data_IF_680515024976
#
_entry.id   IF_680515024976
#
_cell.length_a   1.000
_cell.length_b   1.000
_cell.length_c   1.000
_cell.angle_alpha   90.00
_cell.angle_beta   90.00
_cell.angle_gamma   90.00
#
_symmetry.space_group_name_H-M   'P 1'
#
loop_
_entity.id
_entity.type
_entity.pdbx_description
1 polymer ?
#
# COMPACT_ATOMS: atom_id res chain seq x y z
N UNK A 1 1.88 -0.76 27.20
CA UNK A 1 1.92 -0.29 25.62
C UNK A 1 -0.34 -0.07 24.64
N UNK A 2 -0.04 0.59 23.65
CA UNK A 2 -1.48 0.69 23.42
C UNK A 2 -2.25 -0.38 22.11
N UNK A 3 -3.25 -0.30 22.72
CA UNK A 3 -4.13 -1.70 22.28
C UNK A 3 -5.74 -0.63 21.94
N UNK A 4 -6.31 -1.20 21.00
CA UNK A 4 -7.69 -1.24 21.07
C UNK A 4 -8.61 -2.01 21.57
N UNK A 5 -9.70 -1.26 22.33
CA UNK A 5 -11.02 -1.70 22.74
C UNK A 5 -11.87 -1.90 21.64
N UNK A 6 -12.82 -2.94 21.62
CA UNK A 6 -13.73 -2.69 20.39
C UNK A 6 -14.90 -3.48 21.16
N UNK A 7 -15.81 -2.90 21.09
CA UNK A 7 -17.38 -3.48 21.48
C UNK A 7 -18.20 -3.67 20.09
N UNK A 8 -18.18 -5.05 19.63
CA UNK A 8 -19.00 -4.96 18.61
C UNK A 8 -20.20 -5.06 18.52
N UNK A 9 -21.04 -5.27 17.23
CA UNK A 9 -22.64 -5.21 17.17
C UNK A 9 -23.50 -3.54 16.91
N UNK A 10 -22.07 -2.66 16.89
CA UNK A 10 -22.81 -1.23 16.52
C UNK A 10 -22.53 -1.61 14.85
N UNK A 11 -24.13 -0.90 13.99
CA UNK A 11 -24.29 -0.57 13.04
C UNK A 11 -23.42 0.68 12.54
N UNK A 12 -22.93 0.60 11.69
CA UNK A 12 -21.82 1.60 11.15
C UNK A 12 -22.97 2.36 9.97
N UNK A 13 -22.52 3.73 9.97
CA UNK A 13 -23.76 4.83 9.45
C UNK A 13 -23.00 6.20 9.18
N UNK A 14 -23.09 6.63 8.08
CA UNK A 14 -22.65 8.30 8.01
C UNK A 14 -21.54 7.94 6.13
N UNK A 15 -20.59 8.99 6.90
CA UNK A 15 -19.66 9.30 5.68
C UNK A 15 -18.30 9.40 6.31
N UNK A 16 -17.13 8.63 5.75
CA UNK A 16 -16.09 8.45 5.89
C UNK A 16 -15.14 8.94 4.46
N UNK A 17 -14.53 9.71 4.62
CA UNK A 17 -13.33 10.18 3.76
C UNK A 17 -12.06 9.51 3.48
N UNK A 18 -11.65 9.01 2.54
CA UNK A 18 -10.16 7.78 2.69
C UNK A 18 -9.12 8.97 2.35
N UNK A 19 -7.98 8.52 2.87
CA UNK A 19 -6.83 9.19 2.41
C UNK A 19 -6.18 9.43 1.46
N UNK A 20 -4.86 10.03 1.25
CA UNK A 20 -4.37 9.54 0.19
C UNK A 20 -3.84 8.24 0.10
N UNK A 21 -3.13 7.84 -0.45
CA UNK A 21 -2.72 5.99 -0.57
C UNK A 21 -1.46 6.16 -0.48
N UNK A 22 -1.08 5.39 0.58
CA UNK A 22 0.14 4.88 1.46
C UNK A 22 1.13 4.40 0.40
N UNK A 23 1.05 3.68 -0.37
CA UNK A 23 1.62 2.94 -1.96
C UNK A 23 1.35 3.57 -2.94
N UNK A 24 1.11 4.82 -3.06
CA UNK A 24 1.44 5.60 -3.87
C UNK A 24 2.27 6.98 -3.33
N UNK A 25 1.96 7.17 -2.07
CA UNK A 25 2.87 8.52 -1.67
C UNK A 25 3.88 8.22 -1.41
N UNK A 26 4.45 7.12 -1.05
CA UNK A 26 5.87 6.76 -0.93
C UNK A 26 6.40 6.78 -1.95
N UNK A 27 6.69 6.51 -3.14
CA UNK A 27 6.94 6.51 -4.78
C UNK A 27 7.24 7.60 -4.94
N UNK A 28 6.33 8.70 -4.62
CA UNK A 28 6.35 9.99 -5.09
C UNK A 28 7.26 10.55 -4.34
N UNK A 29 7.48 10.44 -2.82
CA UNK A 29 8.05 10.99 -2.03
C UNK A 29 9.50 10.72 -2.18
N UNK A 30 9.84 9.97 -2.77
CA UNK A 30 11.30 9.16 -3.18
C UNK A 30 11.22 9.71 -5.17
N UNK A 31 10.40 10.23 -5.56
CA UNK A 31 10.22 10.72 -6.65
C UNK A 31 11.07 11.91 -6.47
N UNK A 32 10.98 12.93 -5.64
CA UNK A 32 11.08 14.14 -5.11
C UNK A 32 12.58 14.21 -5.60
N UNK A 33 13.58 13.37 -4.93
CA UNK A 33 14.76 13.29 -5.19
C UNK A 33 15.26 13.73 -6.48
N UNK A 34 14.52 13.53 -7.46
CA UNK A 34 15.16 13.72 -9.25
C UNK A 34 14.69 15.20 -9.38
N UNK A 35 14.23 16.11 -9.02
CA UNK A 35 13.97 17.50 -9.09
C UNK A 35 14.90 18.17 -8.15
N UNK A 36 15.25 19.40 -9.41
CA UNK A 36 16.37 20.61 -9.14
C UNK A 36 15.77 21.74 -8.77
N UNK A 37 14.48 21.41 -8.38
CA UNK A 37 13.55 22.87 -7.48
C UNK A 37 12.78 22.09 -6.36
N UNK A 38 12.09 23.21 -5.86
CA UNK A 38 11.32 22.56 -4.86
C UNK A 38 10.17 21.54 -5.30
N UNK A 39 9.10 20.62 -4.84
CA UNK A 39 8.56 20.33 -5.00
C UNK A 39 7.57 20.23 -4.22
N UNK A 40 5.90 20.64 -4.01
CA UNK A 40 5.15 20.34 -3.32
C UNK A 40 4.05 19.46 -3.38
N UNK A 41 4.02 18.60 -2.00
CA UNK A 41 2.83 17.53 -1.90
C UNK A 41 1.66 18.00 -1.40
N UNK A 42 0.40 17.39 -1.84
CA UNK A 42 -0.61 17.89 -0.90
C UNK A 42 -1.38 16.83 -0.50
N UNK A 43 -2.24 17.09 0.74
CA UNK A 43 -2.80 16.15 1.10
C UNK A 43 -2.19 14.72 1.52
N UNK A 44 -1.04 14.81 1.82
CA UNK A 44 -0.19 13.42 2.18
C UNK A 44 -0.58 13.11 3.90
N UNK A 45 -0.86 12.08 4.18
CA UNK A 45 -1.44 11.30 5.16
C UNK A 45 -0.71 11.39 6.14
N UNK A 46 -0.88 11.14 7.33
CA UNK A 46 -0.49 11.01 9.04
C UNK A 46 -0.05 9.40 9.24
N UNK A 47 0.89 8.76 8.19
CA UNK A 47 1.20 7.72 8.52
C UNK A 47 2.83 7.59 8.93
N UNK A 48 3.01 6.63 10.25
CA UNK A 48 4.22 6.14 10.62
C UNK A 48 5.20 5.75 9.02
N UNK A 49 4.79 5.09 8.14
CA UNK A 49 5.64 5.15 7.01
C UNK A 49 5.96 6.28 6.01
N UNK A 50 5.16 7.53 6.18
CA UNK A 50 5.98 8.49 5.15
C UNK A 50 6.30 9.17 6.53
N UNK A 51 6.35 9.42 7.39
CA UNK A 51 7.63 9.92 8.19
C UNK A 51 8.35 9.07 8.36
N UNK A 52 8.95 7.78 8.43
CA UNK A 52 10.04 7.04 7.65
C UNK A 52 10.68 7.51 6.94
N UNK A 53 9.59 7.63 5.93
CA UNK A 53 10.51 7.80 4.43
C UNK A 53 10.98 9.12 4.35
N UNK A 54 10.25 10.06 4.84
CA UNK A 54 10.77 11.53 5.25
C UNK A 54 11.88 11.72 5.85
N UNK A 55 12.40 11.15 6.90
CA UNK A 55 13.54 10.85 7.79
C UNK A 55 14.58 10.29 6.79
N UNK A 56 14.42 9.18 5.68
CA UNK A 56 15.34 8.70 5.00
C UNK A 56 16.09 9.69 3.82
N UNK A 57 14.72 10.50 3.06
CA UNK A 57 15.26 11.98 2.36
C UNK A 57 15.96 13.13 2.98
N UNK A 58 15.31 13.42 4.24
CA UNK A 58 16.09 14.55 4.84
C UNK A 58 17.42 13.97 5.36
N UNK A 59 18.13 12.49 6.08
CA UNK A 59 19.37 12.28 6.04
C UNK A 59 20.24 11.98 4.42
N UNK A 60 19.38 12.06 3.50
CA UNK A 60 20.30 12.82 2.17
C UNK A 60 20.71 14.07 1.64
N UNK A 61 20.13 14.64 2.82
CA UNK A 61 20.37 16.43 2.51
C UNK A 61 19.12 17.28 1.70
N UNK A 62 18.30 16.19 1.71
CA UNK A 62 16.87 16.92 1.08
C UNK A 62 16.37 17.92 2.29
N UNK A 63 15.96 19.39 2.06
CA UNK A 63 15.37 19.83 3.53
C UNK A 63 13.62 19.45 3.42
N UNK A 64 12.94 19.39 4.26
CA UNK A 64 11.73 19.48 3.98
C UNK A 64 11.15 20.53 4.98
N UNK A 65 9.94 20.85 4.46
CA UNK A 65 9.08 21.78 5.13
C UNK A 65 7.41 21.45 5.32
N UNK A 66 7.03 21.30 6.21
CA UNK A 66 6.28 20.87 6.75
C UNK A 66 4.64 21.66 7.10
N UNK A 67 3.65 21.50 6.24
CA UNK A 67 2.51 22.57 7.18
C UNK A 67 1.52 21.54 7.55
N UNK A 68 1.12 21.18 9.02
CA UNK A 68 0.52 19.91 9.53
C UNK A 68 -0.55 20.27 8.84
N UNK A 69 -1.18 21.76 9.07
CA UNK A 69 -2.67 22.29 8.70
C UNK A 69 -3.60 21.40 8.01
N UNK A 70 -2.22 21.47 6.82
CA UNK A 70 -3.31 21.28 5.50
C UNK A 70 -2.52 19.72 5.22
N UNK A 71 -1.87 19.18 5.17
CA UNK A 71 -1.15 17.83 4.88
C UNK A 71 -0.41 18.58 3.63
N UNK A 72 0.35 19.53 3.60
CA UNK A 72 0.93 19.48 2.94
C UNK A 72 2.45 19.61 3.44
N UNK A 73 3.12 19.04 2.08
CA UNK A 73 4.61 18.71 2.73
C UNK A 73 5.43 19.58 1.18
N UNK A 74 6.03 20.28 1.37
CA UNK A 74 7.87 20.68 0.25
C UNK A 74 8.76 20.22 0.67
N UNK A 75 9.49 19.43 -0.21
CA UNK A 75 10.42 18.95 -0.67
C UNK A 75 11.61 19.62 -1.60
N UNK A 76 12.81 20.15 -0.97
CA UNK A 76 13.52 20.52 -1.91
C UNK A 76 14.57 20.07 -2.03
N UNK A 77 15.07 19.28 -2.78
CA UNK A 77 16.13 18.15 -3.46
C UNK A 77 17.00 19.01 -4.00
N UNK A 78 16.85 19.84 -4.54
CA UNK A 78 18.43 20.78 -5.02
C UNK A 78 19.68 21.02 -4.25
N UNK A 79 19.48 20.55 -2.78
CA UNK A 79 20.46 20.17 -1.57
C UNK A 79 20.65 18.80 -1.08
N UNK A 80 19.98 18.13 -2.47
CA UNK A 80 20.58 16.29 -1.97
C UNK A 80 21.86 16.44 -2.22
N UNK A 81 22.87 16.24 -0.87
CA UNK A 81 24.53 15.80 -1.02
C UNK A 81 25.03 14.35 -1.00
N UNK A 82 23.89 13.57 -0.10
CA UNK A 82 24.37 12.24 -0.06
C UNK A 82 23.73 10.99 -0.59
N UNK A 83 24.36 9.72 -0.38
CA UNK A 83 23.67 8.73 -2.00
C UNK A 83 23.89 7.39 -0.95
N UNK A 84 24.16 7.29 0.66
CA UNK A 84 24.36 6.51 1.66
C UNK A 84 22.65 7.06 2.47
N UNK A 85 21.72 5.88 2.49
CA UNK A 85 20.72 5.83 3.44
C UNK A 85 21.42 5.03 4.44
N UNK A 86 20.83 5.94 5.64
CA UNK A 86 21.03 5.13 7.20
C UNK A 86 20.60 3.40 7.39
N UNK A 87 21.46 2.47 7.80
CA UNK A 87 20.69 1.11 7.86
C UNK A 87 19.21 1.16 8.83
N UNK A 88 19.64 1.89 10.14
CA UNK A 88 18.43 2.23 10.86
C UNK A 88 17.44 2.06 10.43
N UNK A 89 17.08 3.34 9.53
CA UNK A 89 15.81 3.77 8.66
C UNK A 89 15.38 2.53 7.51
N UNK A 90 16.66 2.10 6.99
CA UNK A 90 16.20 1.25 6.09
C UNK A 90 15.67 0.29 6.31
N UNK A 91 16.13 -0.39 7.31
CA UNK A 91 15.59 -1.68 8.04
C UNK A 91 14.40 -1.28 8.22
N UNK A 92 13.28 -0.52 9.09
CA UNK A 92 12.13 -0.13 9.39
C UNK A 92 11.55 -0.42 8.29
N UNK A 93 11.50 0.37 7.11
CA UNK A 93 10.61 0.40 6.11
C UNK A 93 11.11 -0.35 4.52
N UNK A 94 10.47 -1.21 3.84
CA UNK A 94 11.24 -2.03 3.05
C UNK A 94 11.28 -0.93 1.81
N UNK A 95 9.93 0.01 1.76
CA UNK A 95 10.03 0.72 0.88
C UNK A 95 10.86 2.04 0.64
N UNK A 96 11.95 2.24 1.48
CA UNK A 96 13.06 3.29 1.84
C UNK A 96 13.98 2.40 1.12
N UNK A 97 13.95 1.38 0.09
CA UNK A 97 14.62 0.62 -0.95
C UNK A 97 14.30 1.56 -2.56
N UNK A 98 13.41 1.89 -2.85
CA UNK A 98 12.77 2.86 -3.64
C UNK A 98 13.34 4.13 -3.88
N UNK A 99 14.28 5.15 -2.92
CA UNK A 99 15.34 5.97 -3.14
C UNK A 99 16.60 5.63 -4.08
N UNK A 100 16.32 3.95 -4.24
CA UNK A 100 17.70 4.02 -5.24
C UNK A 100 17.67 4.11 -6.68
N UNK A 101 16.77 4.21 -7.24
CA UNK A 101 16.27 4.40 -8.49
C UNK A 101 16.61 6.07 -8.81
N UNK A 102 16.16 6.89 -8.17
CA UNK A 102 16.13 8.31 -7.99
C UNK A 102 17.92 8.88 -7.90
N UNK A 103 18.60 8.08 -6.93
CA UNK A 103 19.37 8.48 -6.27
C UNK A 103 21.01 7.94 -7.87
N UNK A 104 20.74 6.49 -8.61
CA UNK A 104 21.52 6.54 -9.76
C UNK A 104 20.98 7.23 -10.60
N UNK A 105 19.94 7.54 -10.96
CA UNK A 105 19.55 8.85 -11.74
C UNK A 105 19.72 10.04 -11.93
N UNK A 106 20.16 10.92 -10.57
CA UNK A 106 20.74 11.95 -10.39
C UNK A 106 22.74 11.92 -9.87
N UNK A 107 22.10 11.07 -9.47
CA UNK A 107 24.09 10.89 -8.65
C UNK A 107 24.85 10.02 -9.24
N UNK A 108 24.47 8.83 -9.86
CA UNK A 108 25.34 7.70 -10.58
C UNK A 108 25.22 6.99 -9.72
N UNK A 109 25.48 7.01 -8.09
CA UNK A 109 25.47 6.32 -7.26
C UNK A 109 24.56 5.82 -6.25
N UNK A 110 24.17 4.87 -5.87
CA UNK A 110 23.35 4.97 -4.77
C UNK A 110 23.72 3.51 -3.64
N UNK A 111 24.16 3.44 -2.19
CA UNK A 111 24.25 2.56 -1.67
C UNK A 111 22.95 2.50 -0.71
N UNK A 112 22.74 1.38 -0.22
CA UNK A 112 21.25 0.85 0.46
C UNK A 112 21.45 0.36 1.26
N UNK A 113 21.35 -0.37 1.98
CA UNK A 113 20.63 -1.64 3.09
C UNK A 113 20.07 -2.38 2.85
N UNK A 114 20.67 -3.32 3.12
CA UNK A 114 20.10 -4.87 2.64
C UNK A 114 18.76 -4.87 3.59
N UNK A 115 17.19 -4.33 2.40
CA UNK A 115 16.00 -4.29 3.13
C UNK A 115 15.50 -5.34 4.17
N UNK A 116 14.87 -5.29 5.37
CA UNK A 116 14.66 -6.30 6.01
C UNK A 116 13.69 -6.84 5.90
N UNK A 117 13.66 -8.70 6.51
CA UNK A 117 12.97 -9.40 5.73
C UNK A 117 11.27 -8.70 5.75
N UNK A 118 10.16 -9.34 5.19
CA UNK A 118 9.06 -9.16 5.36
C UNK A 118 8.35 -10.13 5.67
N UNK A 119 7.31 -10.15 7.17
CA UNK A 119 6.46 -11.20 7.64
C UNK A 119 5.60 -11.54 6.88
N UNK A 120 5.02 -11.28 5.63
CA UNK A 120 4.04 -11.49 4.23
C UNK A 120 4.70 -12.59 3.19
N UNK A 121 6.12 -12.45 3.31
CA UNK A 121 6.91 -13.56 2.06
C UNK A 121 8.51 -13.04 2.18
N UNK A 122 8.68 -13.89 1.32
CA UNK A 122 10.26 -13.29 0.44
C UNK A 122 9.53 -11.93 -0.74
N UNK A 123 10.24 -11.20 -0.29
CA UNK A 123 10.05 -10.28 -1.17
C UNK A 123 11.30 -9.62 -1.57
N UNK A 124 11.88 -10.33 -3.11
CA UNK A 124 13.52 -10.15 -3.28
C UNK A 124 13.45 -9.06 -4.45
N UNK A 125 14.40 -8.50 -4.17
CA UNK A 125 15.41 -7.40 -5.14
C UNK A 125 15.80 -7.42 -6.43
N UNK A 126 16.16 -8.77 -6.55
CA UNK A 126 16.52 -9.37 -7.65
C UNK A 126 16.40 -8.62 -8.97
N UNK A 127 14.45 -8.48 -8.87
CA UNK A 127 14.19 -7.61 -10.13
C UNK A 127 14.75 -6.12 -10.18
N UNK A 128 14.44 -5.80 -9.26
CA UNK A 128 14.80 -3.68 -9.24
C UNK A 128 16.53 -3.74 -10.14
N UNK A 129 17.54 -4.70 -9.06
CA UNK A 129 18.72 -4.90 -9.58
C UNK A 129 19.21 -5.12 -10.66
N UNK A 130 18.48 -6.06 -11.66
CA UNK A 130 18.94 -6.87 -13.08
C UNK A 130 18.16 -5.95 -14.02
N UNK A 131 17.37 -4.97 -13.75
CA UNK A 131 16.92 -3.49 -14.32
C UNK A 131 18.16 -2.38 -13.85
N UNK A 132 18.35 -1.98 -12.83
CA UNK A 132 19.46 -1.11 -12.99
C UNK A 132 20.51 -1.80 -13.39
N UNK A 133 21.13 -3.15 -13.70
CA UNK A 133 22.39 -3.28 -14.58
C UNK A 133 21.76 -3.36 -16.29
N UNK A 134 20.63 -3.67 -16.59
CA UNK A 134 20.45 -3.40 -18.12
C UNK A 134 20.37 -1.88 -17.95
N UNK A 135 20.09 -0.72 -17.41
CA UNK A 135 20.26 0.35 -17.66
C UNK A 135 22.05 1.37 -17.40
N UNK A 136 22.59 -0.21 -17.46
CA UNK A 136 24.55 0.33 -17.40
C UNK A 136 24.64 0.28 -16.05
N UNK A 137 23.95 0.09 -15.02
CA UNK A 137 24.78 0.09 -13.53
C UNK A 137 25.45 -0.77 -13.15
N UNK A 138 26.84 -0.71 -12.45
CA UNK A 138 27.33 -2.32 -12.01
C UNK A 138 27.14 -2.09 -10.16
N UNK A 139 26.68 -3.54 -9.91
CA UNK A 139 25.73 -3.54 -8.69
C UNK A 139 27.09 -4.78 -7.83
N UNK A 140 27.26 -4.20 -6.70
CA UNK A 140 27.95 -4.83 -5.35
C UNK A 140 26.90 -4.98 -4.62
N UNK A 141 26.71 -6.39 -3.93
CA UNK A 141 26.11 -6.74 -3.00
C UNK A 141 27.17 -7.69 -1.84
N UNK A 142 26.35 -6.94 -0.55
CA UNK A 142 27.01 -7.98 0.37
C UNK A 142 25.92 -8.08 1.59
N UNK A 143 26.53 -8.79 2.33
CA UNK A 143 25.46 -9.15 3.49
C UNK A 143 24.48 -7.84 4.02
N UNK A 144 25.04 -6.92 3.87
CA UNK A 144 24.61 -5.51 4.48
C UNK A 144 24.01 -4.33 3.56
N UNK A 145 24.43 -4.58 2.66
CA UNK A 145 24.32 -3.49 1.70
C UNK A 145 24.17 -3.94 0.32
N UNK A 146 23.50 -3.11 -0.71
CA UNK A 146 23.45 -3.07 -2.15
C UNK A 146 23.94 -1.63 -2.56
N UNK A 147 25.13 -1.77 -3.46
CA UNK A 147 25.61 -0.80 -3.44
C UNK A 147 26.00 -0.64 -5.40
N UNK A 148 25.18 -0.05 -5.96
CA UNK A 148 25.03 0.54 -7.48
C UNK A 148 26.29 2.20 -7.92
N UNK A 149 26.37 1.65 -9.17
CA UNK A 149 26.58 2.88 -9.72
C UNK A 149 26.83 2.83 -10.96
N UNK A 150 26.83 4.05 -11.81
CA UNK A 150 27.26 3.99 -13.30
C UNK A 150 27.85 5.13 -13.32
N UNK A 151 29.39 4.97 -13.75
CA UNK A 151 30.02 5.86 -14.04
C UNK A 151 30.05 6.58 -15.20
N UNK A 152 29.55 5.85 -16.15
CA UNK A 152 29.05 6.19 -17.47
C UNK A 152 27.64 6.99 -17.75
N UNK A 153 26.92 7.17 -16.47
CA UNK A 153 25.76 7.40 -16.90
C UNK A 153 24.44 6.17 -17.24
N UNK A 154 23.39 5.91 -16.60
CA UNK A 154 22.31 5.25 -17.11
C UNK A 154 22.09 5.83 -18.56
N UNK A 155 21.87 4.31 -19.34
CA UNK A 155 21.10 4.58 -20.58
C UNK A 155 19.93 3.82 -21.05
N UNK A 156 19.06 4.30 -21.55
CA UNK A 156 17.67 3.42 -22.07
C UNK A 156 17.95 2.25 -22.66
N UNK A 157 17.30 1.40 -22.29
CA UNK A 157 16.90 -0.08 -22.93
C UNK A 157 15.57 -0.89 -23.01
N UNK A 158 15.46 -1.81 -23.39
CA UNK A 158 14.83 -2.70 -23.35
C UNK A 158 14.48 -3.81 -21.65
N UNK A 159 13.73 -4.06 -21.07
CA UNK A 159 13.03 -4.54 -19.70
C UNK A 159 12.14 -5.52 -19.52
N UNK A 160 12.36 -6.15 -19.66
CA UNK A 160 11.22 -7.76 -19.23
C UNK A 160 11.48 -7.67 -17.53
N UNK A 161 10.43 -7.72 -16.87
CA UNK A 161 10.36 -8.35 -15.46
C UNK A 161 9.84 -9.31 -15.79
N UNK A 162 10.34 -10.60 -15.09
CA UNK A 162 9.65 -11.47 -14.75
C UNK A 162 8.61 -11.95 -13.88
N UNK A 163 7.91 -10.81 -13.26
CA UNK A 163 7.07 -10.72 -12.52
C UNK A 163 6.47 -8.70 -12.96
N UNK A 164 5.80 -8.87 -12.47
CA UNK A 164 4.46 -7.50 -12.50
C UNK A 164 4.73 -6.44 -11.03
N UNK A 165 6.36 -6.43 -10.37
CA UNK A 165 6.63 -5.78 -9.86
C UNK A 165 6.21 -4.78 -9.74
N UNK A 166 5.61 -4.14 -7.99
CA UNK A 166 4.90 -2.85 -8.54
C UNK A 166 6.88 -2.15 -7.88
N UNK A 167 7.46 -2.48 -6.57
CA UNK A 167 8.50 -1.88 -6.32
C UNK A 167 9.59 -1.71 -7.88
N UNK A 168 9.54 -2.81 -8.16
CA UNK A 168 10.75 -3.11 -9.26
C UNK A 168 10.47 -1.65 -10.83
N UNK A 169 8.82 -1.48 -10.72
CA UNK A 169 8.33 -1.23 -12.01
C UNK A 169 8.68 0.47 -11.54
N UNK A 170 8.09 0.87 -10.09
CA UNK A 170 8.44 2.43 -9.64
C UNK A 170 9.84 2.56 -9.59
N UNK A 171 10.73 2.17 -9.36
CA UNK A 171 12.09 2.21 -9.21
C UNK A 171 12.81 2.81 -10.79
N UNK A 172 12.62 1.46 -11.25
CA UNK A 172 12.65 1.30 -13.02
C UNK A 172 12.32 2.85 -13.02
N UNK A 173 11.10 3.31 -13.28
CA UNK A 173 10.89 4.74 -14.21
C UNK A 173 11.70 5.47 -13.31
N UNK A 174 11.92 5.61 -12.15
CA UNK A 174 12.29 6.69 -11.77
C UNK A 174 13.80 7.28 -12.56
N UNK A 175 14.33 5.90 -11.95
CA UNK A 175 15.87 5.76 -12.79
C UNK A 175 15.69 6.33 -14.41
N UNK A 176 14.80 5.54 -15.25
CA UNK A 176 14.45 5.43 -16.54
C UNK A 176 14.37 6.60 -17.10
N UNK A 177 14.22 7.30 -16.29
CA UNK A 177 13.56 9.35 -16.09
C UNK A 177 14.76 10.30 -16.75
N UNK A 178 15.80 9.97 -16.18
CA UNK A 178 16.71 10.88 -16.70
C UNK A 178 17.80 9.98 -17.50
N UNK A 179 17.44 8.68 -18.10
CA UNK A 179 18.51 7.89 -18.78
C UNK A 179 18.74 8.36 -19.93
N UNK A 180 19.99 8.46 -20.31
CA UNK A 180 20.60 8.33 -21.77
C UNK A 180 19.22 7.73 -22.98
N UNK A 181 18.34 7.91 -24.17
CA UNK A 181 18.08 7.21 -25.02
C UNK A 181 16.51 7.01 -24.37
N UNK A 182 15.92 5.73 -24.67
CA UNK A 182 14.95 5.75 -24.91
C UNK A 182 14.91 4.11 -24.20
N UNK A 183 13.84 3.93 -22.66
CA UNK A 183 13.58 2.70 -22.01
C UNK A 183 12.49 2.10 -22.14
N UNK A 184 12.11 0.86 -22.10
CA UNK A 184 10.61 0.02 -22.56
C UNK A 184 10.33 -0.98 -21.16
N UNK A 185 9.56 -0.77 -20.62
CA UNK A 185 9.54 -1.79 -19.62
C UNK A 185 8.33 -2.55 -20.13
N UNK A 186 8.78 -3.66 -20.15
CA UNK A 186 7.55 -5.50 -20.51
C UNK A 186 7.43 -5.83 -19.21
N UNK A 187 5.91 -6.44 -19.15
CA UNK A 187 5.01 -6.94 -18.02
C UNK A 187 5.69 -6.19 -16.70
N UNK A 188 5.53 -4.53 -16.89
CA UNK A 188 5.18 -3.86 -15.56
C UNK A 188 4.18 -4.08 -14.96
N UNK A 189 4.39 -3.53 -13.80
CA UNK A 189 2.79 -3.17 -12.80
C UNK A 189 2.21 -2.45 -13.73
N UNK A 190 0.61 -2.80 -13.05
CA UNK A 190 -0.79 -1.86 -13.79
C UNK A 190 -0.93 -0.92 -12.90
N UNK A 191 -0.88 -0.99 -11.04
CA UNK A 191 -1.65 -0.34 -10.22
C UNK A 191 -1.66 1.12 -10.68
N UNK A 192 -2.96 1.42 -10.13
CA UNK A 192 -2.83 2.79 -10.04
C UNK A 192 -2.08 3.32 -9.47
N UNK A 193 -1.16 3.25 -8.26
CA UNK A 193 0.06 4.12 -7.43
C UNK A 193 1.24 4.02 -8.81
N UNK A 194 1.44 3.73 -9.90
CA UNK A 194 2.12 3.48 -11.10
C UNK A 194 1.65 4.78 -11.92
N UNK A 195 0.26 4.79 -12.14
CA UNK A 195 -0.08 5.66 -13.14
C UNK A 195 0.35 7.48 -12.00
N UNK A 196 -0.06 7.28 -10.94
CA UNK A 196 0.26 8.40 -10.09
C UNK A 196 1.32 8.81 -10.54
N UNK A 197 2.47 8.28 -9.90
CA UNK A 197 3.97 7.90 -9.91
C UNK A 197 4.12 8.92 -10.96
N UNK A 198 3.78 8.28 -12.32
CA UNK A 198 4.06 8.52 -13.90
C UNK A 198 3.82 10.37 -13.86
N UNK A 199 2.41 10.58 -13.29
CA UNK A 199 1.62 11.90 -13.41
C UNK A 199 2.88 12.34 -13.24
N UNK A 200 2.94 12.50 -11.62
CA UNK A 200 3.97 13.50 -10.89
C UNK A 200 5.58 13.20 -11.90
N UNK A 201 5.51 12.51 -11.99
CA UNK A 201 7.22 12.82 -12.32
C UNK A 201 7.14 13.41 -14.05
N UNK A 202 6.00 13.42 -14.88
CA UNK A 202 5.69 13.92 -16.29
C UNK A 202 5.65 15.55 -15.97
N UNK A 203 4.73 15.27 -14.19
CA UNK A 203 4.34 17.00 -14.38
C UNK A 203 6.14 17.87 -13.83
N UNK A 204 7.15 16.86 -13.42
CA UNK A 204 8.17 17.36 -13.13
C UNK A 204 8.90 17.64 -14.64
N UNK A 205 8.70 17.05 -15.78
CA UNK A 205 9.23 17.43 -16.79
C UNK A 205 9.40 16.06 -17.44
N UNK A 206 8.87 15.22 -16.80
CA UNK A 206 9.78 13.41 -18.00
C UNK A 206 8.64 12.80 -18.98
N UNK A 207 9.30 12.18 -19.46
CA UNK A 207 8.56 11.78 -20.90
C UNK A 207 7.93 10.47 -20.52
N UNK A 208 6.91 9.94 -19.72
CA UNK A 208 6.47 8.59 -19.61
C UNK A 208 5.13 8.34 -20.07
N UNK A 209 5.47 6.94 -20.96
CA UNK A 209 4.07 6.80 -21.91
C UNK A 209 3.61 5.17 -21.43
N UNK A 210 2.26 5.35 -21.31
CA UNK A 210 1.59 3.20 -21.11
C UNK A 210 1.87 3.33 -19.13
N UNK A 211 1.98 3.98 -18.90
CA UNK A 211 1.84 3.78 -17.10
C UNK A 211 0.10 3.61 -17.19
N UNK A 212 0.21 1.99 -16.16
CA UNK A 212 -0.98 1.39 -16.41
C UNK A 212 -1.87 0.31 -17.10
N UNK A 213 -0.82 -0.10 -17.88
CA UNK A 213 -0.49 -1.27 -18.96
C UNK A 213 0.67 -1.47 -18.65
N UNK A 214 0.85 -2.75 -18.98
CA UNK A 214 1.95 -3.76 -18.81
C UNK A 214 3.09 -3.17 -20.22
N UNK A 215 3.41 -2.43 -20.81
CA UNK A 215 3.97 -1.90 -21.80
C UNK A 215 3.83 -0.30 -21.16
N UNK A 216 5.60 -0.07 -20.68
CA UNK A 216 5.93 1.49 -20.42
C UNK A 216 6.93 1.53 -21.15
N UNK A 217 6.54 2.71 -21.74
CA UNK A 217 7.79 3.57 -22.43
C UNK A 217 8.42 5.02 -21.50
N UNK A 218 9.75 5.54 -21.66
CA UNK A 218 10.15 6.17 -20.94
C UNK A 218 11.34 6.81 -21.79
N UNK A 219 11.56 7.89 -22.06
CA UNK A 219 12.25 8.74 -22.95
C UNK A 219 13.07 9.39 -22.39
N UNK A 220 14.42 9.30 -21.48
CA UNK A 220 14.94 9.86 -20.57
C UNK A 220 15.26 11.64 -20.69
N UNK A 221 15.28 12.22 -19.78
CA UNK A 221 15.56 14.07 -19.94
C UNK A 221 16.70 13.98 -18.96
N UNK A 222 17.81 15.24 -19.21
CA UNK A 222 18.56 15.61 -18.64
C UNK A 222 18.45 16.26 -17.19
N UNK A 223 17.16 16.91 -17.07
CA UNK A 223 16.76 17.19 -15.60
C UNK A 223 15.22 17.45 -16.08
N UNK A 224 14.96 17.31 -14.30
CA UNK A 224 13.44 17.16 -13.72
C UNK A 224 13.39 18.07 -12.91
N UNK A 225 12.90 19.18 -12.87
CA UNK A 225 11.91 20.34 -12.10
C UNK A 225 10.72 20.13 -10.83
N UNK A 226 11.15 20.34 -10.10
CA UNK A 226 9.71 20.54 -8.77
C UNK A 226 8.31 21.01 -9.38
N UNK A 227 7.42 20.10 -9.19
CA UNK A 227 5.78 19.92 -8.99
C UNK A 227 5.08 19.65 -8.14
N UNK A 228 3.73 20.58 -8.23
CA UNK A 228 2.90 20.56 -7.17
C UNK A 228 1.86 19.25 -8.03
N UNK A 229 1.82 18.36 -6.60
CA UNK A 229 1.01 17.10 -7.06
C UNK A 229 -0.07 16.79 -5.79
N UNK A 230 -1.10 16.44 -5.63
CA UNK A 230 -1.79 15.77 -5.13
C UNK A 230 -2.01 14.24 -5.34
N UNK A 231 -1.63 13.42 -4.32
CA UNK A 231 -1.53 11.76 -4.79
C UNK A 231 -3.14 11.63 -4.63
N UNK A 232 -3.83 10.36 -5.21
CA UNK A 232 -4.68 9.94 -5.34
C UNK A 232 -5.06 8.97 -4.20
N UNK A 233 -6.44 9.12 -3.98
CA UNK A 233 -6.82 8.16 -2.52
C UNK A 233 -6.36 7.00 -2.52
N UNK A 234 -6.76 6.55 -1.26
CA UNK A 234 -6.30 4.58 -1.03
C UNK A 234 -6.92 3.92 -0.92
N UNK A 235 -7.05 3.41 -2.23
CA UNK A 235 -8.04 2.33 -2.31
C UNK A 235 -8.33 1.15 -1.89
N UNK A 236 -7.23 0.94 -0.61
CA UNK A 236 -7.28 -0.51 0.22
C UNK A 236 -7.66 0.13 0.89
N UNK A 237 -7.82 1.61 1.67
CA UNK A 237 -8.58 1.93 2.76
C UNK A 237 -10.23 2.18 2.63
N UNK A 238 -10.61 2.88 1.32
CA UNK A 238 -11.94 2.59 0.91
C UNK A 238 -12.38 0.99 0.65
N UNK A 239 -11.10 0.30 0.58
CA UNK A 239 -11.98 -1.22 0.53
C UNK A 239 -12.25 -1.70 1.91
N UNK A 240 -11.04 -1.49 2.96
CA UNK A 240 -11.48 -1.45 4.12
C UNK A 240 -12.76 -0.93 4.87
N UNK A 241 -13.28 0.40 4.33
CA UNK A 241 -14.24 0.34 5.22
C UNK A 241 -15.29 0.30 4.45
N UNK A 242 -15.44 -0.09 3.18
CA UNK A 242 -16.61 -1.53 2.58
C UNK A 242 -17.05 -2.42 3.44
N UNK A 243 -16.06 -3.09 3.56
CA UNK A 243 -15.66 -4.55 4.15
C UNK A 243 -16.03 -3.59 5.48
N UNK A 244 -15.55 -3.36 6.44
CA UNK A 244 -16.20 -3.11 7.41
C UNK A 244 -17.80 -2.63 8.57
N UNK A 245 -18.63 -2.43 7.17
CA UNK A 245 -19.87 -1.54 6.94
C UNK A 245 -20.53 -3.00 6.50
N UNK A 246 -20.34 -3.32 5.47
CA UNK A 246 -20.86 -4.57 4.71
C UNK A 246 -20.83 -5.89 6.08
N UNK A 247 -20.02 -6.05 6.93
CA UNK A 247 -19.78 -7.13 8.13
C UNK A 247 -20.10 -6.48 9.22
N UNK A 248 -20.75 -5.11 9.76
CA UNK A 248 -21.41 -4.45 10.73
C UNK A 248 -22.27 -4.35 10.67
N UNK A 249 -22.84 -4.65 9.31
CA UNK A 249 -24.29 -3.86 9.07
C UNK A 249 -24.02 -1.74 9.21
N UNK A 250 -25.31 -1.43 7.99
CA UNK A 250 -25.41 -0.43 8.48
C UNK A 250 -25.55 0.67 6.62
N UNK A 251 -25.32 1.69 6.83
CA UNK A 251 -24.98 2.67 5.35
C UNK A 251 -24.09 3.72 5.51
N UNK A 252 -23.03 3.32 4.31
CA UNK A 252 -22.02 4.02 4.47
C UNK A 252 -21.55 4.67 3.11
N UNK A 253 -21.17 5.58 3.53
CA UNK A 253 -20.73 6.52 1.65
C UNK A 253 -19.32 6.79 1.79
N UNK A 254 -18.44 5.91 1.41
CA UNK A 254 -17.07 6.47 1.52
C UNK A 254 -16.54 6.92 0.29
N UNK A 255 -16.18 8.19 0.80
CA UNK A 255 -15.93 9.85 -0.58
C UNK A 255 -14.53 9.62 -0.18
N UNK A 256 -14.74 10.18 -1.83
CA UNK A 256 -12.77 10.12 -2.19
C UNK A 256 -12.51 8.85 -2.43
N UNK A 257 -13.57 7.97 -3.09
CA UNK A 257 -13.14 6.28 -3.21
C UNK A 257 -13.22 6.57 -4.91
N UNK A 258 -12.33 6.35 -5.68
CA UNK A 258 -12.47 5.74 -7.07
C UNK A 258 -12.99 4.50 -7.37
N UNK A 259 -14.00 4.53 -7.82
CA UNK A 259 -14.61 3.10 -8.17
C UNK A 259 -13.57 1.97 -9.18
N UNK A 260 -13.33 2.68 -10.41
CA UNK A 260 -12.48 2.16 -10.99
C UNK A 260 -11.00 1.19 -10.39
N UNK A 261 -10.73 2.27 -9.58
CA UNK A 261 -9.48 1.38 -8.46
C UNK A 261 -9.96 -0.05 -7.74
N UNK A 262 -10.88 -0.44 -7.89
CA UNK A 262 -11.62 -1.35 -6.64
C UNK A 262 -12.74 -2.03 -7.34
N UNK A 263 -12.79 -2.20 -8.71
CA UNK A 263 -13.73 -3.32 -9.46
C UNK A 263 -13.54 -4.31 -8.98
N UNK A 264 -12.52 -5.12 -8.43
CA UNK A 264 -12.45 -6.74 -7.87
C UNK A 264 -13.21 -6.98 -6.55
N UNK A 265 -12.93 -5.87 -5.82
CA UNK A 265 -13.51 -5.58 -4.40
C UNK A 265 -15.57 -5.60 -4.66
N UNK A 266 -15.32 -4.68 -4.97
CA UNK A 266 -16.70 -4.17 -5.30
C UNK A 266 -17.65 -5.50 -6.22
N UNK A 267 -17.08 -5.77 -7.36
CA UNK A 267 -17.28 -7.06 -7.39
C UNK A 267 -17.73 -8.08 -6.58
N UNK A 268 -16.94 -8.78 -5.83
CA UNK A 268 -16.80 -9.62 -4.85
C UNK A 268 -17.77 -9.14 -3.89
N UNK A 269 -18.33 -8.44 -3.17
CA UNK A 269 -19.30 -7.63 -2.53
C UNK A 269 -20.18 -7.69 -2.71
N UNK A 270 -20.86 -7.31 -4.14
CA UNK A 270 -22.04 -7.47 -4.90
C UNK A 270 -22.19 -9.11 -4.79
N UNK A 271 -21.48 -9.90 -5.52
CA UNK A 271 -21.00 -11.44 -5.27
C UNK A 271 -22.16 -12.03 -4.55
N UNK A 272 -21.22 -11.36 -3.29
CA UNK A 272 -21.46 -11.83 -1.55
C UNK A 272 -23.19 -11.16 -1.29
N UNK A 273 -24.14 -10.43 -2.13
CA UNK A 273 -25.04 -9.83 -1.72
C UNK A 273 -24.96 -8.68 -1.13
N UNK A 274 -23.89 -7.87 -1.11
CA UNK A 274 -24.31 -6.72 -0.39
C UNK A 274 -24.53 -6.06 -1.75
N UNK A 275 -25.22 -4.57 -1.04
CA UNK A 275 -25.55 -3.38 -1.92
C UNK A 275 -24.02 -2.55 -2.08
N UNK A 276 -23.95 -2.34 -3.22
CA UNK A 276 -22.89 -1.53 -3.09
C UNK A 276 -23.06 -0.24 -4.34
N UNK A 277 -23.40 0.95 -4.32
CA UNK A 277 -23.68 1.37 -5.10
C UNK A 277 -22.36 2.59 -5.74
N UNK A 278 -22.14 2.74 -6.99
CA UNK A 278 -20.75 3.42 -7.49
C UNK A 278 -21.50 4.98 -7.62
N UNK A 279 -21.01 6.35 -7.02
CA UNK A 279 -21.43 7.47 -7.25
C UNK A 279 -19.81 8.23 -7.80
N UNK A 280 -20.21 9.67 -7.98
CA UNK A 280 -19.10 10.38 -8.44
C UNK A 280 -18.08 10.74 -7.38
N UNK A 281 -18.52 11.20 -6.25
CA UNK A 281 -17.64 11.06 -5.33
C UNK A 281 -17.24 10.06 -4.40
N UNK A 282 -17.84 8.97 -4.68
CA UNK A 282 -17.43 7.96 -3.50
C UNK A 282 -18.02 6.68 -4.08
N UNK A 283 -17.70 5.91 -3.16
CA UNK A 283 -19.11 4.14 -3.11
C UNK A 283 -19.69 4.00 -2.18
N UNK A 284 -20.90 4.18 -2.05
CA UNK A 284 -21.77 3.79 -1.05
C UNK A 284 -21.89 2.10 -0.91
N UNK A 285 -22.13 1.85 0.59
CA UNK A 285 -22.50 0.06 1.03
C UNK A 285 -23.75 0.15 1.78
N UNK A 286 -24.57 -0.66 1.62
CA UNK A 286 -25.82 -0.59 2.52
C UNK A 286 -25.56 -2.15 2.51
N UNK A 287 -25.62 -2.82 3.92
CA UNK A 287 -25.67 -4.14 4.55
C UNK A 287 -26.52 -4.34 5.63
N UNK A 288 -27.21 -5.07 5.76
CA UNK A 288 -27.72 -5.89 7.44
C UNK A 288 -26.89 -6.00 7.77
N UNK A 289 -25.89 -6.62 7.62
CA UNK A 289 -24.74 -7.18 8.56
C UNK A 289 -24.96 -8.97 8.60
N UNK A 290 -25.78 -9.70 7.57
CA UNK A 290 -26.76 -10.72 7.91
C UNK A 290 -26.74 -11.28 6.08
N UNK A 291 -26.62 -12.28 6.40
CA UNK A 291 -27.41 -13.48 5.23
C UNK A 291 -25.78 -12.75 3.82
N UNK A 292 -24.87 -12.16 4.43
CA UNK A 292 -23.87 -12.49 3.28
C UNK A 292 -23.41 -13.91 2.82
N UNK A 293 -23.29 -13.80 1.82
CA UNK A 293 -22.99 -15.50 0.77
C UNK A 293 -20.98 -15.87 0.57
N UNK A 294 -21.40 -16.69 0.54
CA UNK A 294 -20.10 -17.20 0.78
C UNK A 294 -19.66 -16.80 -0.78
N UNK A 295 -18.18 -16.17 -1.02
CA UNK A 295 -17.57 -15.81 -2.26
C UNK A 295 -16.37 -16.55 -2.02
N UNK A 296 -15.65 -16.53 -3.17
CA UNK A 296 -14.32 -17.21 -3.64
C UNK A 296 -13.35 -16.05 -4.05
N UNK A 297 -11.84 -16.19 -3.77
CA UNK A 297 -11.88 -14.79 -4.36
C UNK A 297 -10.14 -15.26 -4.17
N UNK A 298 -9.86 -14.74 -5.15
CA UNK A 298 -7.80 -15.50 -5.56
C UNK A 298 -7.24 -14.13 -5.37
N UNK A 299 -6.24 -13.96 -4.83
CA UNK A 299 -5.22 -12.51 -5.29
C UNK A 299 -4.58 -12.71 -6.57
N UNK A 300 -4.55 -11.44 -7.19
CA UNK A 300 -3.95 -11.48 -8.29
C UNK A 300 -2.82 -10.50 -9.00
N UNK A 301 -2.11 -9.78 -9.70
CA UNK A 301 -1.79 -8.77 -9.35
C UNK A 301 -2.88 -7.80 -10.44
N UNK A 302 -2.62 -6.20 -10.31
CA UNK A 302 -3.83 -5.51 -10.91
C UNK A 302 -3.95 -5.53 -12.08
N UNK A 303 -4.97 -5.73 -12.78
CA UNK A 303 -6.47 -5.51 -12.14
C UNK A 303 -6.68 -6.99 -11.42
N UNK A 304 -6.50 -7.88 -11.00
CA UNK A 304 -7.00 -9.15 -10.26
C UNK A 304 -7.42 -8.14 -9.00
N UNK A 305 -7.50 -9.28 -7.88
CA UNK A 305 -8.10 -9.03 -6.54
C UNK A 305 -6.57 -8.55 -5.72
N UNK A 306 -6.78 -7.56 -5.34
CA UNK A 306 -5.49 -7.21 -4.43
C UNK A 306 -5.34 -7.80 -3.22
N UNK A 307 -3.97 -8.39 -3.46
CA UNK A 307 -3.38 -8.94 -1.74
C UNK A 307 -3.67 -7.85 -0.61
N UNK A 308 -3.60 -6.76 -1.06
CA UNK A 308 -3.57 -6.06 0.46
C UNK A 308 -5.27 -5.99 0.99
N UNK A 309 -6.42 -6.92 0.27
CA UNK A 309 -7.64 -6.78 0.52
C UNK A 309 -7.99 -8.26 1.06
N UNK A 310 -6.90 -9.13 0.88
CA UNK A 310 -7.31 -10.68 1.02
C UNK A 310 -8.00 -10.89 2.74
N UNK A 311 -7.19 -10.08 3.48
CA UNK A 311 -7.08 -10.38 4.85
C UNK A 311 -8.48 -9.76 5.53
N UNK A 312 -8.54 -8.68 5.28
CA UNK A 312 -10.26 -8.29 5.15
C UNK A 312 -11.05 -8.86 4.85
N UNK A 313 -10.99 -9.38 3.47
CA UNK A 313 -12.52 -10.43 2.68
C UNK A 313 -12.73 -11.26 3.64
N UNK A 314 -11.18 -12.21 3.74
CA UNK A 314 -11.14 -13.28 4.68
C UNK A 314 -12.46 -12.98 5.66
N UNK A 315 -12.29 -11.72 6.37
CA UNK A 315 -12.90 -11.61 7.61
C UNK A 315 -14.06 -11.49 7.30
N UNK A 316 -14.28 -11.10 6.06
CA UNK A 316 -15.84 -11.13 5.70
C UNK A 316 -16.40 -12.74 5.52
N UNK A 317 -15.65 -13.50 4.59
CA UNK A 317 -16.02 -14.72 4.60
C UNK A 317 -16.61 -15.34 6.02
N UNK A 318 -15.42 -15.14 6.98
CA UNK A 318 -15.82 -15.81 8.56
C UNK A 318 -17.00 -16.11 9.42
N UNK A 319 -18.15 -15.08 8.42
CA UNK A 319 -19.60 -15.12 8.84
C UNK A 319 -20.38 -15.01 7.61
N UNK A 320 -20.07 -15.24 6.40
CA UNK A 320 -20.72 -15.29 5.28
C UNK A 320 -21.28 -16.61 5.50
N UNK A 321 -22.98 -17.13 4.49
CA UNK A 321 -23.45 -18.26 4.43
C UNK A 321 -22.63 -19.38 3.66
N UNK A 322 -22.24 -20.22 3.64
CA UNK A 322 -21.17 -21.49 3.20
C UNK A 322 -20.04 -21.29 3.64
N UNK A 323 -19.20 -21.86 2.48
CA UNK A 323 -17.80 -21.86 2.63
C UNK A 323 -17.29 -21.15 1.29
N UNK A 324 -16.12 -20.12 1.45
CA UNK A 324 -15.68 -19.82 0.92
C UNK A 324 -13.80 -20.62 0.78
N UNK A 325 -13.44 -20.10 -0.64
CA UNK A 325 -11.94 -20.13 -0.69
C UNK A 325 -11.40 -19.02 -0.98
N UNK A 326 -9.90 -18.81 -0.30
CA UNK A 326 -9.26 -18.03 -0.03
C UNK A 326 -7.73 -18.44 -0.90
N UNK A 327 -7.52 -17.74 -1.99
CA UNK A 327 -6.19 -17.96 -3.23
C UNK A 327 -4.98 -17.11 -2.56
N UNK A 328 -4.09 -17.40 -2.07
CA UNK A 328 -2.98 -16.10 -2.31
C UNK A 328 -1.88 -16.51 -3.00
N UNK A 329 -1.68 -15.85 -4.02
CA UNK A 329 -0.98 -15.93 -4.99
C UNK A 329 0.51 -15.04 -5.13
N UNK A 330 0.22 -14.16 -4.84
CA UNK A 330 1.42 -13.14 -4.30
C UNK A 330 2.34 -13.15 -3.29
N UNK A 331 1.81 -13.72 -2.40
CA UNK A 331 2.51 -13.81 -1.27
C UNK A 331 2.63 -14.97 -0.67
N UNK A 332 3.71 -15.64 0.14
CA UNK A 332 3.34 -17.09 0.17
C UNK A 332 3.23 -17.38 2.17
N UNK A 333 3.50 -16.50 2.62
CA UNK A 333 3.47 -16.45 3.95
C UNK A 333 2.29 -15.10 4.83
N UNK A 334 0.70 -15.35 3.81
CA UNK A 334 -0.07 -14.24 4.06
C UNK A 334 -1.32 -14.39 4.62
N UNK A 335 -1.19 -15.59 5.55
CA UNK A 335 -2.54 -15.85 6.18
C UNK A 335 -1.94 -16.18 7.93
N UNK A 336 -0.94 -15.35 8.39
CA UNK A 336 -0.69 -15.11 9.44
C UNK A 336 -2.34 -14.76 10.24
N UNK A 337 -3.22 -13.94 10.15
CA UNK A 337 -4.04 -13.61 10.48
C UNK A 337 -5.00 -14.43 11.11
N UNK A 338 -4.85 -15.38 10.43
CA UNK A 338 -5.65 -17.19 10.78
C UNK A 338 -5.70 -17.25 11.91
N UNK A 339 -4.90 -17.24 12.32
CA UNK A 339 -4.45 -17.61 14.03
C UNK A 339 -5.00 -17.13 14.88
N UNK A 340 -5.73 -15.55 14.29
CA UNK A 340 -5.98 -14.43 15.40
C UNK A 340 -7.74 -14.39 15.23
N UNK A 341 -7.93 -14.86 13.94
CA UNK A 341 -9.56 -14.80 13.53
C UNK A 341 -9.74 -16.11 14.31
N UNK A 342 -9.44 -16.85 13.61
CA UNK A 342 -9.44 -18.69 15.55
C UNK A 342 -9.82 -18.44 16.58
N UNK A 343 -9.29 -17.55 17.39
CA UNK A 343 -9.22 -17.37 18.93
C UNK A 343 -10.32 -16.52 18.52
N UNK A 344 -11.36 -15.82 17.35
CA UNK A 344 -12.76 -15.21 17.53
C UNK A 344 -14.02 -15.96 16.78
N UNK A 345 -13.18 -17.49 17.15
CA UNK A 345 -14.45 -18.38 16.46
C UNK A 345 -14.74 -18.80 15.26
N UNK A 346 -13.56 -18.02 14.40
CA UNK A 346 -13.29 -18.47 12.95
C UNK A 346 -12.97 -19.52 12.91
N UNK A 347 -13.57 -20.73 11.60
CA UNK A 347 -13.29 -21.71 10.86
C UNK A 347 -12.44 -21.75 10.05
N UNK A 348 -11.31 -21.41 9.77
CA UNK A 348 -10.07 -21.57 8.97
C UNK A 348 -9.47 -22.40 8.81
N UNK A 349 -9.41 -23.69 7.79
CA UNK A 349 -8.44 -24.82 7.38
C UNK A 349 -7.56 -23.81 6.21
N UNK A 350 -6.18 -24.39 6.24
CA UNK A 350 -4.92 -23.64 5.74
C UNK A 350 -4.37 -25.10 5.10
N UNK A 351 -4.67 -24.84 3.16
CA UNK A 351 -3.30 -25.82 2.67
C UNK A 351 -2.48 -25.16 1.73
N UNK A 352 -1.61 -24.94 2.22
CA UNK A 352 -0.47 -24.46 0.92
C UNK A 352 -0.84 -22.95 0.57
N UNK A 353 -1.11 -22.48 -0.17
CA UNK A 353 -1.48 -20.79 -0.89
C UNK A 353 -2.92 -20.66 -0.86
N UNK A 354 -3.69 -21.70 -0.26
CA UNK A 354 -5.49 -21.72 0.22
C UNK A 354 -5.58 -21.69 1.50
N UNK A 355 -7.11 -20.79 2.03
CA UNK A 355 -7.55 -21.35 2.75
C UNK A 355 -9.22 -21.63 2.69
N UNK A 356 -9.72 -22.25 3.39
CA UNK A 356 -10.69 -22.93 3.25
C UNK A 356 -11.47 -22.04 4.43
N UNK A 357 -12.69 -21.05 4.49
CA UNK A 357 -13.47 -20.56 5.26
C UNK A 357 -14.73 -20.95 5.37
N UNK A 358 -15.19 -21.93 6.28
CA UNK A 358 -16.34 -22.19 6.41
C UNK A 358 -17.25 -20.58 7.48
N UNK A 359 -18.07 -20.21 7.16
CA UNK A 359 -18.93 -19.25 7.75
C UNK A 359 -19.69 -19.73 9.02
N UNK A 360 -19.56 -18.51 9.78
CA UNK A 360 -19.76 -19.16 11.29
C UNK A 360 -21.13 -18.27 11.54
N UNK A 361 -22.45 -18.33 12.41
CA UNK A 361 -23.27 -17.22 12.50
C UNK A 361 -22.85 -16.12 13.08
N UNK A 362 -21.82 -16.38 14.03
CA UNK A 362 -21.44 -15.30 15.03
C UNK A 362 -20.14 -15.40 14.95
N UNK A 363 -19.09 -14.03 15.22
CA UNK A 363 -17.94 -14.49 15.87
C UNK A 363 -17.66 -14.19 17.61
N UNK A 364 -17.20 -13.71 18.33
CA UNK A 364 -16.53 -13.58 19.75
C UNK A 364 -15.49 -13.07 19.93
N UNK A 365 -15.29 -11.75 20.92
CA UNK A 365 -14.50 -11.18 21.51
C UNK A 365 -13.76 -12.01 21.72
N UNK A 366 -12.01 -11.21 21.37
CA UNK A 366 -11.19 -12.20 22.16
C UNK A 366 -9.90 -11.37 22.10
N UNK A 367 -9.18 -11.65 22.78
CA UNK A 367 -7.53 -11.00 22.98
C UNK A 367 -6.65 -11.41 21.82
N UNK A 368 -6.52 -10.22 20.49
CA UNK A 368 -5.90 -10.72 19.34
C UNK A 368 -4.47 -9.66 18.82
N UNK A 369 -3.86 -10.04 18.01
CA UNK A 369 -3.12 -8.86 17.66
C UNK A 369 -2.37 -8.89 16.36
N UNK A 370 -2.46 -7.57 15.95
CA UNK A 370 -2.08 -7.30 14.35
C UNK A 370 -0.58 -8.14 14.31
N UNK A 371 -0.55 -8.89 12.98
CA UNK A 371 0.98 -9.22 12.52
C UNK A 371 1.64 -9.00 11.20
N UNK A 372 0.27 -8.03 11.02
CA UNK A 372 0.92 -6.83 10.32
C UNK A 372 -0.19 -6.08 9.35
N UNK A 373 0.05 -5.17 8.70
CA UNK A 373 -0.78 -3.66 8.50
C UNK A 373 -2.46 -3.77 8.20
N UNK A 374 -2.49 -4.77 7.50
CA UNK A 374 -3.75 -5.54 6.43
C UNK A 374 -4.04 -6.54 7.29
N UNK A 375 -4.02 -7.44 8.18
CA UNK A 375 -4.33 -8.12 9.24
C UNK A 375 -4.64 -7.55 10.15
N UNK A 376 -4.20 -6.51 10.72
CA UNK A 376 -4.38 -5.44 12.08
C UNK A 376 -6.30 -4.99 11.41
N UNK A 377 -6.13 -4.42 10.36
CA UNK A 377 -7.23 -3.63 9.69
C UNK A 377 -8.81 -4.95 9.92
N UNK A 378 -7.93 -5.80 9.00
CA UNK A 378 -9.10 -7.54 8.89
C UNK A 378 -9.40 -7.71 10.57
N UNK A 379 -8.52 -7.52 11.66
CA UNK A 379 -8.88 -7.90 12.74
C UNK A 379 -10.05 -7.11 13.60
N UNK A 380 -9.72 -5.50 13.42
CA UNK A 380 -10.51 -4.87 13.72
C UNK A 380 -12.07 -4.74 13.13
N UNK A 381 -11.99 -4.84 11.80
CA UNK A 381 -13.37 -5.49 10.79
C UNK A 381 -14.14 -6.32 11.56
N UNK A 382 -13.65 -7.61 11.47
CA UNK A 382 -13.93 -8.65 12.68
C UNK A 382 -14.45 -8.50 13.83
N UNK A 383 -13.48 -7.42 14.52
CA UNK A 383 -13.80 -7.17 15.97
C UNK A 383 -15.45 -6.23 15.88
N UNK A 384 -15.91 -5.49 15.07
CA UNK A 384 -16.83 -4.39 15.04
C UNK A 384 -18.03 -5.86 14.59
N UNK A 385 -18.06 -6.93 14.13
CA UNK A 385 -19.25 -7.87 14.28
C UNK A 385 -19.27 -8.52 15.39
N UNK A 386 -18.47 -9.00 15.81
CA UNK A 386 -18.02 -10.02 16.74
C UNK A 386 -19.14 -9.44 18.50
N UNK A 387 -19.59 -10.48 18.89
CA UNK A 387 -20.27 -10.59 20.06
C UNK A 387 -18.92 -10.49 21.08
N UNK A 388 -19.65 -9.44 22.06
CA UNK A 388 -18.48 -9.02 22.85
C UNK A 388 -17.53 -7.89 22.82
N UNK A 389 -16.40 -7.91 23.97
CA UNK A 389 -15.43 -7.33 23.49
C UNK A 389 -14.17 -7.58 23.12
N UNK A 390 -13.28 -6.97 22.30
CA UNK A 390 -12.07 -7.42 21.92
C UNK A 390 -11.02 -6.43 21.81
N UNK A 391 -9.97 -7.09 22.02
CA UNK A 391 -8.48 -6.27 22.28
C UNK A 391 -7.96 -6.39 21.42
N UNK A 392 -7.42 -5.54 20.41
CA UNK A 392 -6.60 -5.33 19.63
C UNK A 392 -4.93 -4.97 19.60
N UNK A 393 -3.94 -5.79 19.94
CA UNK A 393 -2.66 -5.51 20.37
C UNK A 393 -2.19 -5.15 19.13
N UNK A 394 -0.51 -4.32 19.18
CA UNK A 394 0.18 -4.08 18.42
C UNK A 394 0.21 -2.88 17.44
N UNK A 395 -0.79 -2.06 17.43
CA UNK A 395 -1.30 -1.02 16.87
C UNK A 395 0.04 -0.51 15.82
N UNK A 396 1.05 -0.62 16.31
CA UNK A 396 2.46 0.00 15.46
C UNK A 396 2.07 -0.79 13.45
N UNK A 397 1.51 -1.62 13.74
CA UNK A 397 1.24 -2.41 12.29
C UNK A 397 0.03 -1.48 12.02
N UNK A 398 -0.58 -1.04 12.35
CA UNK A 398 -2.09 -0.06 11.60
C UNK A 398 -1.53 0.87 11.22
N UNK A 399 -1.08 1.72 12.18
CA UNK A 399 -0.41 3.16 12.27
C UNK A 399 0.11 3.29 11.11
N UNK A 400 0.99 2.32 10.65
CA UNK A 400 1.96 2.07 9.44
C UNK A 400 1.07 2.57 8.10
N UNK A 401 -0.35 2.45 8.02
CA UNK A 401 -0.81 2.74 6.86
C UNK A 401 -2.32 3.15 6.59
N UNK A 402 -2.96 3.24 7.64
CA UNK A 402 -4.34 4.04 8.41
C UNK A 402 -4.37 5.51 8.90
N UNK A 403 -4.82 6.30 8.42
CA UNK A 403 -4.78 7.49 9.08
C UNK A 403 -5.74 7.51 9.74
N UNK A 404 -5.66 8.14 11.09
CA UNK A 404 -6.96 8.29 11.95
C UNK A 404 -8.27 7.16 12.04
N UNK A 405 -7.60 5.84 12.11
CA UNK A 405 -8.56 4.96 11.39
C UNK A 405 -9.70 4.82 12.32
N UNK A 406 -8.95 5.01 13.82
CA UNK A 406 -9.69 5.02 14.95
C UNK A 406 -10.92 5.82 14.83
N UNK A 407 -10.92 7.10 14.88
CA UNK A 407 -11.49 8.38 14.75
C UNK A 407 -12.71 8.62 13.59
N UNK A 408 -12.00 7.47 12.34
CA UNK A 408 -12.86 7.61 11.17
C UNK A 408 -14.07 6.27 12.08
N UNK A 409 -13.47 5.19 12.15
CA UNK A 409 -14.46 4.19 12.88
C UNK A 409 -15.58 5.23 13.51
N UNK A 410 -14.91 5.70 14.49
CA UNK A 410 -16.18 6.51 15.97
C UNK A 410 -16.81 7.02 15.28
N UNK A 411 -16.22 8.18 14.38
CA UNK A 411 -17.51 8.94 13.32
C UNK A 411 -19.05 8.09 12.57
N UNK A 412 -18.65 7.20 12.04
CA UNK A 412 -19.26 5.90 11.48
C UNK A 412 -20.11 5.03 12.86
N UNK A 413 -20.15 5.43 13.74
CA UNK A 413 -20.87 5.01 14.74
C UNK A 413 -19.91 3.54 15.90
N UNK A 414 -18.96 3.06 15.40
CA UNK A 414 -17.78 2.04 16.31
C UNK A 414 -17.46 2.26 17.55
N UNK A 415 -18.09 1.23 18.28
CA UNK A 415 -17.66 1.06 19.77
C UNK A 415 -16.14 1.05 19.55
N UNK A 416 -15.25 1.80 19.19
CA UNK A 416 -13.65 1.80 19.73
C UNK A 416 -13.00 2.70 19.81
N UNK A 417 -12.37 2.44 20.98
CA UNK A 417 -11.09 3.41 21.97
C UNK A 417 -9.50 2.65 21.88
N UNK A 418 -8.90 3.72 21.82
CA UNK A 418 -7.34 3.77 21.64
C UNK A 418 -7.00 3.60 23.24
N UNK A 419 -6.67 2.88 23.84
CA UNK A 419 -5.84 2.98 25.34
C UNK A 419 -4.68 2.63 25.68
N UNK A 420 -3.98 2.82 26.47
CA UNK A 420 -2.49 2.80 27.28
C UNK A 420 -2.44 1.92 27.93
N UNK A 421 -1.72 0.81 27.91
CA UNK A 421 -1.64 0.11 29.40
C UNK A 421 -0.89 0.39 30.15
#
# INVERSE_FOLDING_TARGET
>A
MEKLIIQGGNRLEGRVRVSSAKNAVLPIIAGTLLASTPSKLLEIPNLEDVGTICQVIESLGVKIARNNADGEIVFDASTLTATEAPYELVRKMRASFLVMGPLLARKGEAKISMPGGCAIGARPIDLHLKAFEALGAKIEITEDYVYAHAPEGLKGTQIYLDFPSVGATENVIMAASMAEGKTVIENAAEEPEIVDLATFLNAMGANIRGAGTNVIRIEGVPQLHGAIHTVIPDRIEAGTYLIAAAMAGGDVFVENALPEHLKPVVAKLKEAGVTVEEEIDGIRVISSGKGIKAVDIKTLPYPGFPTDMQAQFMALTTIAEGTSTVTETVFENRFMHVAELRKMGAHIDIDNRQAIVEGMPSLHGAIVNATDLRAGAALVCAALTAEGRTEVGRLHHIDRGYDDFVGKLQRLGADIVRVDE
#
